data_IF_602668636831
#
_entry.id   IF_602668636831
#
_cell.length_a   1.000
_cell.length_b   1.000
_cell.length_c   1.000
_cell.angle_alpha   90.00
_cell.angle_beta   90.00
_cell.angle_gamma   90.00
#
_symmetry.space_group_name_H-M   'P 1'
#
loop_
_entity.id
_entity.type
_entity.pdbx_description
1 polymer ?
#
# COMPACT_ATOMS: atom_id res chain seq x y z
N UNK A 1 15.79 4.40 -25.77
CA UNK A 1 15.83 5.18 -25.06
C UNK A 1 15.59 4.46 -23.49
N UNK A 2 17.04 3.64 -23.11
CA UNK A 2 16.61 3.16 -21.67
C UNK A 2 16.96 3.81 -20.18
N UNK A 3 15.67 3.96 -19.97
CA UNK A 3 15.57 4.94 -18.35
C UNK A 3 16.04 3.65 -17.83
N UNK A 4 17.21 4.29 -17.49
CA UNK A 4 17.94 3.29 -16.41
C UNK A 4 17.19 4.32 -14.77
N UNK A 5 16.95 2.87 -14.20
CA UNK A 5 16.58 3.97 -12.87
C UNK A 5 17.63 4.22 -11.98
N UNK A 6 17.42 5.32 -11.70
CA UNK A 6 18.84 6.19 -11.12
C UNK A 6 19.84 4.98 -10.21
N UNK A 7 20.97 4.40 -10.52
CA UNK A 7 21.52 3.54 -9.42
C UNK A 7 21.92 4.43 -8.34
N UNK A 8 21.77 5.29 -8.11
CA UNK A 8 21.92 6.71 -6.86
C UNK A 8 20.42 6.14 -5.82
N UNK A 9 19.43 5.93 -6.31
CA UNK A 9 18.11 5.56 -5.31
C UNK A 9 18.33 4.13 -4.41
N UNK A 10 18.69 3.30 -5.45
CA UNK A 10 18.89 1.68 -5.10
C UNK A 10 20.12 1.65 -3.82
N UNK A 11 21.30 2.76 -3.75
CA UNK A 11 21.98 3.20 -3.01
C UNK A 11 21.37 3.62 -1.91
N UNK A 12 20.08 4.32 -1.31
CA UNK A 12 19.64 4.83 -0.25
C UNK A 12 19.10 4.24 0.66
N UNK A 13 19.08 4.72 1.35
CA UNK A 13 18.38 3.98 2.93
C UNK A 13 17.21 4.14 2.65
N UNK A 14 16.14 3.69 2.51
CA UNK A 14 14.64 3.99 3.00
C UNK A 14 14.35 4.96 4.17
N UNK A 15 13.41 6.14 3.83
CA UNK A 15 12.72 6.75 5.06
C UNK A 15 12.02 6.20 6.10
N UNK A 16 11.12 5.21 5.53
CA UNK A 16 10.10 4.23 6.30
C UNK A 16 9.98 2.63 5.38
N UNK A 17 9.35 2.35 5.91
CA UNK A 17 8.95 0.94 5.62
C UNK A 17 8.02 0.40 6.53
N UNK A 18 7.33 -0.55 5.67
CA UNK A 18 6.10 -1.44 5.89
C UNK A 18 6.53 -2.76 5.92
N UNK A 19 6.71 -3.91 7.07
CA UNK A 19 6.35 -4.99 7.03
C UNK A 19 4.75 -6.09 7.12
N UNK A 20 4.38 -6.34 5.47
CA UNK A 20 3.31 -6.60 5.23
C UNK A 20 2.90 -7.99 5.76
N UNK A 21 2.05 -8.50 6.38
CA UNK A 21 1.27 -9.68 6.89
C UNK A 21 -0.13 -9.56 6.67
N UNK A 22 -0.65 -10.39 6.38
CA UNK A 22 -2.00 -11.26 5.82
C UNK A 22 -2.79 -11.78 7.31
N UNK A 23 -4.40 -11.50 7.26
CA UNK A 23 -4.94 -11.79 8.25
C UNK A 23 -5.05 -13.42 8.37
N UNK A 24 -5.62 -13.91 9.10
CA UNK A 24 -5.40 -15.39 9.58
C UNK A 24 -6.29 -16.09 8.43
N UNK A 25 -7.16 -15.22 7.66
CA UNK A 25 -7.91 -16.32 6.28
C UNK A 25 -6.76 -15.85 5.24
N UNK A 26 -5.75 -15.13 4.83
CA UNK A 26 -4.48 -15.08 4.18
C UNK A 26 -2.87 -15.03 4.36
N UNK A 27 -3.11 -16.13 5.91
CA UNK A 27 -1.56 -16.15 6.47
C UNK A 27 -0.47 -16.57 5.62
N UNK A 28 -0.64 -16.75 4.35
CA UNK A 28 0.73 -16.75 3.21
C UNK A 28 1.03 -15.41 2.83
N UNK A 29 0.33 -14.16 3.06
CA UNK A 29 0.66 -12.92 2.41
C UNK A 29 1.81 -12.74 3.04
N UNK A 30 2.68 -12.11 2.71
CA UNK A 30 4.06 -11.89 3.41
C UNK A 30 5.04 -10.73 2.23
N UNK A 31 5.34 -9.94 2.84
CA UNK A 31 5.84 -8.68 1.71
C UNK A 31 6.99 -7.67 2.62
N UNK A 32 7.17 -6.92 1.81
CA UNK A 32 7.72 -5.20 2.38
C UNK A 32 7.12 -3.98 1.27
N UNK A 33 6.75 -3.04 2.11
CA UNK A 33 7.25 -1.61 1.23
C UNK A 33 7.96 -1.12 1.84
N UNK A 34 8.82 -0.19 0.46
CA UNK A 34 10.13 0.37 1.11
C UNK A 34 9.78 2.04 0.45
N UNK A 35 9.57 3.05 1.24
CA UNK A 35 9.94 4.56 0.81
C UNK A 35 10.45 5.26 0.82
N UNK A 36 10.62 5.81 -0.61
CA UNK A 36 12.04 6.83 -0.91
C UNK A 36 11.70 8.43 -0.80
N UNK A 37 12.74 8.91 -0.32
CA UNK A 37 12.46 10.47 -0.64
C UNK A 37 12.85 10.95 -2.00
N UNK A 38 11.85 11.52 -2.91
CA UNK A 38 11.99 11.74 -3.79
C UNK A 38 11.81 13.18 -4.25
N UNK A 39 12.67 13.44 -4.91
CA UNK A 39 12.90 15.47 -5.05
C UNK A 39 11.79 15.93 -5.18
N UNK A 40 10.59 15.65 -5.12
CA UNK A 40 9.21 16.46 -4.48
C UNK A 40 7.98 15.54 -4.43
N UNK A 41 8.68 14.54 -3.36
CA UNK A 41 7.70 12.81 -3.44
C UNK A 41 8.29 12.05 -3.06
N UNK A 42 7.50 10.57 -3.34
CA UNK A 42 8.07 9.64 -2.76
C UNK A 42 7.90 8.84 -3.59
N UNK A 43 9.26 7.86 -3.97
CA UNK A 43 9.35 6.60 -4.20
C UNK A 43 8.99 5.52 -3.84
N UNK A 44 8.03 4.68 -4.21
CA UNK A 44 7.57 3.10 -3.56
C UNK A 44 7.80 2.38 -4.15
N UNK A 45 8.98 1.23 -3.70
CA UNK A 45 8.91 0.36 -3.50
C UNK A 45 8.33 -1.22 -3.16
N UNK A 46 7.10 -1.93 -3.93
CA UNK A 46 6.82 -2.97 -3.40
C UNK A 46 6.67 -4.44 -3.23
N UNK A 47 7.06 -5.00 -3.14
CA UNK A 47 7.30 -6.65 -3.19
C UNK A 47 6.71 -7.37 -1.98
N UNK A 48 5.72 -8.44 -2.72
CA UNK A 48 4.30 -9.02 -1.78
C UNK A 48 4.29 -10.18 -2.59
N UNK A 49 4.27 -11.66 -1.29
CA UNK A 49 4.52 -12.51 -1.89
C UNK A 49 2.85 -13.43 -1.49
N UNK A 50 2.64 -14.33 -1.82
CA UNK A 50 1.41 -15.11 -1.27
C UNK A 50 -0.11 -14.74 -1.70
N UNK A 51 -0.14 -13.91 -2.51
CA UNK A 51 -1.36 -13.13 -3.03
C UNK A 51 -2.30 -14.03 -3.43
N UNK A 52 -3.80 -14.64 -2.97
CA UNK A 52 -4.67 -15.00 -3.55
C UNK A 52 -4.55 -15.18 -5.22
N UNK A 53 -4.88 -16.89 -5.75
CA UNK A 53 -5.12 -16.98 -6.95
C UNK A 53 -6.23 -16.55 -7.43
N UNK A 54 -6.69 -16.25 -8.76
CA UNK A 54 -8.19 -15.76 -9.04
C UNK A 54 -8.16 -14.15 -9.66
N UNK A 55 -7.53 -13.36 -8.64
CA UNK A 55 -7.66 -12.24 -9.31
C UNK A 55 -5.84 -11.96 -9.48
N UNK A 56 -5.86 -11.20 -10.72
CA UNK A 56 -4.58 -10.43 -10.74
C UNK A 56 -4.09 -9.15 -10.42
N UNK A 57 -5.62 -8.62 -9.96
CA UNK A 57 -4.97 -6.85 -9.61
C UNK A 57 -5.75 -6.76 -8.14
N UNK A 58 -5.27 -6.40 -7.15
CA UNK A 58 -5.28 -5.67 -5.51
C UNK A 58 -4.98 -4.69 -5.58
N UNK A 59 -5.92 -3.80 -4.87
CA UNK A 59 -6.18 -2.78 -4.64
C UNK A 59 -4.96 -2.37 -3.32
N UNK A 60 -4.22 -1.44 -3.17
CA UNK A 60 -3.36 -1.12 -1.96
C UNK A 60 -3.26 0.34 -1.53
N UNK A 61 -3.73 1.33 -0.49
CA UNK A 61 -3.72 2.09 0.09
C UNK A 61 -2.95 2.26 1.24
N UNK A 62 -3.06 3.35 1.68
CA UNK A 62 -2.74 3.63 3.23
C UNK A 62 -3.73 4.25 3.72
N UNK A 63 -4.08 3.77 5.12
CA UNK A 63 -5.13 4.15 5.53
C UNK A 63 -4.46 5.04 6.96
N UNK A 64 -5.44 6.00 7.53
CA UNK A 64 -5.27 6.41 8.93
C UNK A 64 -4.62 5.98 10.03
N UNK A 65 -5.20 4.74 10.56
CA UNK A 65 -4.88 3.71 11.56
C UNK A 65 -3.21 3.65 11.44
N UNK A 66 -2.61 3.24 13.07
CA UNK A 66 -1.56 2.99 13.77
C UNK A 66 -1.41 1.60 14.07
N UNK A 67 -2.52 0.96 13.63
CA UNK A 67 -2.26 -0.18 14.15
C UNK A 67 -2.93 -1.24 12.88
N UNK A 68 -2.28 -2.58 12.98
CA UNK A 68 -2.81 -3.57 12.20
C UNK A 68 -3.72 -4.69 12.51
N UNK A 69 -4.46 -4.34 13.73
CA UNK A 69 -5.71 -5.26 14.62
C UNK A 69 -7.07 -4.25 14.01
N UNK A 70 -8.04 -5.93 14.54
CA UNK A 70 -9.52 -5.03 14.70
C UNK A 70 -10.35 -6.17 15.43
N UNK A 71 -11.16 -7.13 14.07
CA UNK A 71 -12.02 -7.76 15.08
C UNK A 71 -12.70 -8.98 14.02
N UNK A 72 -13.42 -10.01 14.40
CA UNK A 72 -13.67 -10.98 13.69
C UNK A 72 -14.38 -10.78 12.29
N UNK A 73 -14.84 -9.32 12.05
CA UNK A 73 -15.50 -9.00 10.82
C UNK A 73 -14.87 -7.94 10.01
N UNK A 74 -14.08 -7.23 10.65
CA UNK A 74 -13.12 -6.72 10.18
C UNK A 74 -11.66 -7.08 10.69
N UNK A 75 -10.71 -7.57 10.22
CA UNK A 75 -8.96 -8.09 11.18
C UNK A 75 -8.59 -6.90 11.43
N UNK A 76 -8.62 -6.11 10.39
CA UNK A 76 -7.60 -4.55 10.32
C UNK A 76 -8.93 -3.29 10.73
N UNK A 77 -9.63 -3.59 11.04
CA UNK A 77 -10.81 -2.23 11.96
C UNK A 77 -9.96 -1.18 12.15
N UNK A 78 -8.89 -1.29 13.11
CA UNK A 78 -8.20 -0.28 13.64
C UNK A 78 -7.13 0.60 12.45
N UNK A 79 -7.08 -0.05 11.66
CA UNK A 79 -6.47 0.82 10.01
C UNK A 79 -7.13 2.03 9.90
N UNK A 80 -8.56 1.90 10.05
CA UNK A 80 -9.46 3.14 9.50
C UNK A 80 -9.36 3.13 8.09
N UNK A 81 -9.77 4.10 8.05
CA UNK A 81 -10.22 4.74 6.15
C UNK A 81 -9.13 5.05 5.84
N UNK A 82 -9.06 5.18 4.26
CA UNK A 82 -7.91 5.79 3.73
C UNK A 82 -7.46 7.09 4.25
N UNK A 83 -6.03 7.63 3.98
CA UNK A 83 -5.52 8.29 4.76
C UNK A 83 -5.31 9.86 3.45
N UNK A 84 -5.93 10.94 4.15
CA UNK A 84 -6.25 11.92 2.58
C UNK A 84 -5.63 13.20 4.24
N UNK A 85 -4.78 14.13 3.80
CA UNK A 85 -4.69 15.55 3.55
C UNK A 85 -5.66 16.47 3.14
N UNK A 86 -6.32 16.48 2.33
CA UNK A 86 -7.21 17.55 1.54
C UNK A 86 -8.81 17.46 2.12
N UNK A 87 -9.17 16.56 2.44
CA UNK A 87 -10.52 16.40 2.57
C UNK A 87 -10.89 15.54 0.82
N UNK A 88 -9.86 15.15 0.47
CA UNK A 88 -10.81 14.44 -1.23
C UNK A 88 -11.50 13.44 -1.26
N UNK A 89 -12.25 13.39 -2.27
CA UNK A 89 -12.77 11.99 -2.67
C UNK A 89 -12.28 10.85 -3.56
N UNK A 90 -12.24 9.54 -3.64
CA UNK A 90 -11.59 8.62 -4.03
C UNK A 90 -11.63 8.82 -5.50
N UNK A 91 -10.80 8.80 -6.17
CA UNK A 91 -9.17 7.98 -5.77
C UNK A 91 -8.44 9.19 -5.55
N UNK A 92 -8.51 10.23 -5.30
CA UNK A 92 -7.50 11.92 -5.16
C UNK A 92 -6.96 11.38 -3.79
N UNK A 93 -7.24 10.41 -2.53
CA UNK A 93 -6.97 10.70 -1.40
C UNK A 93 -5.33 10.13 -1.41
N UNK A 94 -4.76 10.89 -0.57
CA UNK A 94 -3.70 10.95 -0.66
C UNK A 94 -2.75 9.53 -0.29
N UNK A 95 -3.89 9.04 0.32
CA UNK A 95 -3.06 6.93 0.16
C UNK A 95 -3.46 6.10 -0.89
N UNK A 96 -4.32 6.73 -1.52
CA UNK A 96 -4.79 5.75 -2.60
C UNK A 96 -3.28 6.26 -3.67
N UNK A 97 -3.17 4.29 -3.62
CA UNK A 97 -2.17 3.80 -4.41
C UNK A 97 -2.54 2.88 -5.86
N UNK A 98 -1.41 2.93 -6.59
CA UNK A 98 -1.96 1.85 -7.99
C UNK A 98 -2.26 0.79 -7.35
N UNK A 99 -3.10 0.25 -7.64
CA UNK A 99 -2.93 -1.28 -7.77
C UNK A 99 -2.30 -2.17 -8.31
N UNK A 100 -1.78 -2.88 -7.70
CA UNK A 100 -0.53 -4.24 -7.49
C UNK A 100 -1.45 -5.11 -8.42
N UNK A 101 -0.27 -5.66 -9.40
CA UNK A 101 -0.47 -6.74 -10.25
C UNK A 101 0.27 -7.69 -10.04
N UNK A 102 -0.48 -9.03 -9.50
CA UNK A 102 -0.13 -10.14 -9.44
C UNK A 102 -0.13 -11.25 -10.28
N UNK A 103 1.27 -12.10 -10.25
CA UNK A 103 2.15 -13.15 -10.79
C UNK A 103 2.48 -14.38 -10.02
N UNK A 104 1.26 -14.94 -10.60
CA UNK A 104 0.87 -16.31 -9.70
C UNK A 104 1.41 -15.99 -8.08
N UNK A 105 0.44 -15.00 -7.33
CA UNK A 105 0.62 -14.86 -6.06
C UNK A 105 2.07 -13.68 -5.71
N UNK A 106 2.62 -13.50 -6.62
CA UNK A 106 3.66 -12.25 -6.50
C UNK A 106 3.79 -10.80 -7.26
N UNK A 107 3.48 -10.20 -6.17
CA UNK A 107 3.51 -8.45 -6.92
C UNK A 107 4.72 -8.05 -6.36
N UNK A 108 5.16 -7.25 -7.71
CA UNK A 108 6.46 -6.28 -7.81
C UNK A 108 6.07 -5.26 -7.99
N UNK A 109 6.12 -3.78 -7.50
CA UNK A 109 6.27 -2.85 -8.34
C UNK A 109 6.82 -1.59 -7.93
N UNK A 110 7.48 -0.66 -8.60
CA UNK A 110 7.72 0.58 -8.42
C UNK A 110 7.29 2.06 -8.98
N UNK A 111 6.78 2.57 -7.80
CA UNK A 111 5.65 3.65 -8.07
C UNK A 111 6.60 5.33 -7.36
N UNK A 112 6.01 6.18 -8.26
CA UNK A 112 6.84 7.88 -8.12
C UNK A 112 5.08 8.62 -7.37
N UNK A 113 4.87 9.04 -6.28
CA UNK A 113 3.98 10.01 -6.18
C UNK A 113 4.63 11.45 -5.63
N UNK A 114 3.38 12.51 -6.21
CA UNK A 114 3.72 13.57 -5.50
C UNK A 114 3.06 13.87 -4.60
N UNK A 115 1.83 12.91 -4.18
CA UNK A 115 0.84 13.31 -3.51
C UNK A 115 1.44 13.60 -1.34
N UNK A 116 2.35 12.98 -1.39
CA UNK A 116 2.90 12.82 0.04
C UNK A 116 4.96 12.64 -0.15
N UNK A 117 4.96 13.00 1.18
CA UNK A 117 6.39 12.87 1.29
C UNK A 117 6.37 11.97 2.68
N UNK A 118 7.40 10.27 2.29
CA UNK A 118 7.05 9.55 3.39
C UNK A 118 6.89 10.08 5.05
N UNK A 119 7.72 11.44 5.37
CA UNK A 119 7.27 11.71 6.91
C UNK A 119 6.33 11.99 6.89
N UNK A 120 5.14 12.31 6.31
CA UNK A 120 3.92 12.40 6.20
C UNK A 120 2.89 10.87 6.51
N UNK A 121 3.45 10.34 6.07
CA UNK A 121 2.82 8.49 6.15
C UNK A 121 3.69 7.92 7.59
N UNK A 122 4.70 7.88 8.14
CA UNK A 122 5.42 7.21 9.30
C UNK A 122 4.30 6.94 10.42
N UNK A 123 4.20 5.82 11.00
CA UNK A 123 2.73 5.74 11.64
C UNK A 123 1.43 5.27 11.04
N UNK A 124 1.67 5.32 10.30
CA UNK A 124 0.64 5.17 9.41
C UNK A 124 0.19 3.67 8.75
N UNK A 125 -0.68 3.26 8.22
CA UNK A 125 -0.66 1.33 8.10
C UNK A 125 -0.93 1.64 6.13
N UNK A 126 0.04 0.29 5.86
CA UNK A 126 -0.56 -0.37 4.52
C UNK A 126 -1.69 -0.91 4.23
N UNK A 127 -3.18 -0.89 3.82
CA UNK A 127 -3.61 -2.27 3.41
C UNK A 127 -3.49 -2.53 1.91
N UNK A 128 -3.66 -3.80 1.74
CA UNK A 128 -4.22 -4.53 0.40
C UNK A 128 -5.39 -5.52 0.90
N UNK A 129 -6.26 -5.17 -0.59
CA UNK A 129 -7.62 -5.65 0.01
C UNK A 129 -7.54 -6.34 -1.03
N UNK A 130 -9.07 -7.27 -0.73
CA UNK A 130 -9.29 -8.36 -1.56
C UNK A 130 -9.50 -8.48 -3.42
N UNK A 131 -9.94 -7.13 -3.80
CA UNK A 131 -10.50 -6.73 -4.77
C UNK A 131 -9.45 -5.84 -5.51
N UNK A 132 -9.56 -5.66 -6.82
CA UNK A 132 -8.70 -4.16 -7.57
C UNK A 132 -9.85 -3.00 -6.85
N UNK A 133 -9.25 -2.24 -7.24
CA UNK A 133 -9.51 -1.14 -7.23
C UNK A 133 -10.45 -0.23 -8.51
N UNK A 134 -11.66 0.07 -8.42
CA UNK A 134 -12.07 0.70 -9.48
C UNK A 134 -11.92 2.15 -9.66
N UNK A 135 -11.10 2.77 -8.84
CA UNK A 135 -10.91 4.28 -9.12
C UNK A 135 -12.02 5.06 -9.33
N UNK A 136 -13.61 5.09 -9.04
CA UNK A 136 -14.31 5.61 -8.67
C UNK A 136 -15.75 5.35 -7.83
N UNK A 137 -15.64 4.04 -7.42
CA UNK A 137 -16.92 3.93 -6.29
C UNK A 137 -15.91 4.65 -4.92
N UNK A 138 -17.46 5.52 -3.69
CA UNK A 138 -16.97 5.78 -2.87
C UNK A 138 -17.33 4.71 -1.88
N UNK A 139 -16.56 4.93 -1.00
CA UNK A 139 -15.42 5.61 -0.69
C UNK A 139 -14.09 5.53 -1.13
N UNK A 140 -13.60 4.00 -1.50
CA UNK A 140 -12.50 3.28 -1.56
C UNK A 140 -12.51 2.07 -2.77
N UNK A 141 -13.12 2.60 -3.80
CA UNK A 141 -12.93 2.01 -5.18
C UNK A 141 -13.50 0.61 -5.09
N UNK A 142 -14.91 0.09 -4.61
CA UNK A 142 -15.40 -1.17 -4.17
C UNK A 142 -14.05 -2.28 -4.04
N UNK A 143 -12.70 -2.01 -3.30
CA UNK A 143 -12.02 -2.59 -3.15
C UNK A 143 -12.01 -3.65 -2.32
N UNK A 144 -13.03 -4.01 -1.55
CA UNK A 144 -13.45 -5.10 -1.01
C UNK A 144 -12.98 -5.05 0.54
N UNK A 145 -12.75 -6.47 1.22
CA UNK A 145 -12.08 -6.83 2.10
C UNK A 145 -10.82 -6.42 2.62
N UNK A 146 -10.04 -5.75 3.53
CA UNK A 146 -8.61 -5.83 3.83
C UNK A 146 -8.53 -7.19 3.82
N UNK A 147 -7.18 -7.82 3.63
CA UNK A 147 -6.24 -9.05 3.49
C UNK A 147 -4.88 -9.09 3.92
N UNK A 148 -4.26 -8.08 3.96
CA UNK A 148 -3.08 -7.94 4.47
C UNK A 148 -2.84 -5.90 5.34
N UNK A 149 -2.06 -5.98 6.02
CA UNK A 149 -1.71 -4.96 6.98
C UNK A 149 -0.45 -4.74 6.87
N UNK A 150 0.17 -3.35 6.97
CA UNK A 150 1.52 -3.24 7.77
C UNK A 150 1.88 -1.91 8.21
N UNK A 151 2.24 -1.79 9.16
CA UNK A 151 2.37 -0.65 10.29
C UNK A 151 3.97 0.23 9.52
N UNK A 152 3.60 1.58 9.18
CA UNK A 152 4.71 2.24 8.15
C UNK A 152 5.73 2.74 9.15
N UNK A 153 6.91 2.33 9.72
CA UNK A 153 8.07 2.76 10.30
C UNK A 153 8.77 3.43 9.86
N UNK A 154 9.60 4.23 10.54
CA UNK A 154 11.03 4.78 10.53
C UNK A 154 12.36 3.85 9.98
#
# INVERSE_FOLDING_TARGET
MMYSIPRRLLLRQPCCSATMHGSDAYPDIHGTILFFNACQGTVIFTEIFGLPAGNDFFAMHIHTGSLCSGNMNDPFADAGTHFDLHSDMHPLHTGDLPALLSNNGYAWSAVYTKRFRPSQICGHTVIIHAHPDDYHTQPSGNSGAKIACGVIEA
#
